data_IF_811743732251
#
_entry.id   IF_811743732251
#
_cell.length_a   1.000
_cell.length_b   1.000
_cell.length_c   1.000
_cell.angle_alpha   90.00
_cell.angle_beta   90.00
_cell.angle_gamma   90.00
#
_symmetry.space_group_name_H-M   'P 1'
#
loop_
_entity.id
_entity.type
_entity.pdbx_description
1 polymer ?
#
# COMPACT_ATOMS: atom_id res chain seq x y z
N UNK A 1 -14.63 7.43 -0.14
CA UNK A 1 -14.03 6.67 -1.14
C UNK A 1 -13.75 5.02 -0.26
N UNK A 2 -14.30 4.11 -0.98
CA UNK A 2 -13.69 3.02 -0.42
C UNK A 2 -11.62 2.63 -0.38
N UNK A 3 -11.12 3.30 -1.68
CA UNK A 3 -9.95 3.00 -2.20
C UNK A 3 -9.41 3.88 -0.95
N UNK A 4 -9.66 4.85 -0.10
CA UNK A 4 -8.89 5.57 0.87
C UNK A 4 -9.26 5.02 1.59
N UNK A 5 -10.01 4.31 2.58
CA UNK A 5 -10.31 3.54 3.82
C UNK A 5 -9.21 2.26 3.61
N UNK A 6 -9.26 1.66 2.64
CA UNK A 6 -7.79 0.91 2.49
C UNK A 6 -6.75 1.11 2.73
N UNK A 7 -6.71 2.32 1.86
CA UNK A 7 -5.67 2.71 1.99
C UNK A 7 -4.94 3.06 3.31
N UNK A 8 -6.11 3.79 4.33
CA UNK A 8 -5.46 3.96 5.58
C UNK A 8 -5.25 3.15 6.29
N UNK A 9 -6.44 1.80 6.19
CA UNK A 9 -6.00 0.32 6.78
C UNK A 9 -4.68 0.12 6.44
N UNK A 10 -4.27 -0.10 5.27
CA UNK A 10 -2.33 -0.69 4.57
C UNK A 10 -2.11 0.47 5.94
N UNK A 11 -2.09 1.43 6.00
CA UNK A 11 -0.82 2.56 6.20
C UNK A 11 -0.60 2.01 8.05
N UNK A 12 -1.84 2.22 8.67
CA UNK A 12 -1.79 1.49 10.21
C UNK A 12 -1.17 0.18 10.62
N UNK A 13 -1.99 -0.37 9.43
CA UNK A 13 -1.27 -1.79 9.95
C UNK A 13 0.15 -1.99 8.90
N UNK A 14 0.49 -1.68 8.63
CA UNK A 14 1.75 -1.82 8.05
C UNK A 14 2.95 -1.22 9.25
N UNK A 15 2.76 -0.15 10.00
CA UNK A 15 3.10 0.44 10.73
C UNK A 15 2.99 -0.51 11.94
N UNK A 16 1.99 -0.51 12.30
CA UNK A 16 1.99 -1.43 13.74
C UNK A 16 2.54 -2.74 13.82
N UNK A 17 2.80 -3.13 12.72
CA UNK A 17 3.67 -4.78 12.13
C UNK A 17 5.07 -4.39 12.04
N UNK A 18 5.44 -3.08 12.40
CA UNK A 18 6.57 -3.06 12.20
C UNK A 18 7.55 -3.06 11.07
N UNK A 19 6.56 -2.20 9.91
CA UNK A 19 6.90 -1.46 8.92
C UNK A 19 7.46 -0.49 8.40
N UNK A 20 8.47 0.16 7.77
CA UNK A 20 8.91 1.72 7.43
C UNK A 20 8.28 2.05 6.13
N UNK A 21 7.61 3.01 5.97
CA UNK A 21 7.34 3.52 4.89
C UNK A 21 8.07 4.01 4.30
N UNK A 22 8.68 4.15 3.29
CA UNK A 22 9.88 4.49 2.36
C UNK A 22 9.25 5.28 1.31
N UNK A 23 8.19 5.19 0.91
CA UNK A 23 7.30 6.10 -0.37
C UNK A 23 5.92 5.87 -0.21
N UNK A 24 5.12 7.00 -0.12
CA UNK A 24 3.75 7.03 -0.87
C UNK A 24 3.96 7.90 -1.88
N UNK A 25 2.54 7.66 -2.97
CA UNK A 25 2.24 7.77 -3.78
C UNK A 25 0.73 8.30 -4.19
N UNK A 26 0.38 9.22 -4.39
CA UNK A 26 -1.70 9.15 -4.63
C UNK A 26 -1.57 10.02 -5.93
N UNK A 27 -2.19 8.99 -6.89
CA UNK A 27 -2.71 9.73 -8.09
C UNK A 27 -3.88 9.28 -8.63
N UNK A 28 -4.84 10.54 -8.37
CA UNK A 28 -5.99 10.52 -8.35
C UNK A 28 -6.63 9.56 -7.71
N UNK A 29 -7.50 8.43 -8.12
CA UNK A 29 -7.81 7.46 -7.62
C UNK A 29 -6.95 5.99 -7.17
N UNK A 30 -5.81 6.09 -7.55
CA UNK A 30 -4.88 5.37 -7.35
C UNK A 30 -3.84 5.64 -6.02
N UNK A 31 -3.49 5.05 -4.90
CA UNK A 31 -2.41 4.98 -4.02
C UNK A 31 -1.81 3.75 -3.66
N UNK A 32 -0.30 4.22 -3.69
CA UNK A 32 1.05 3.53 -4.31
C UNK A 32 2.06 3.37 -3.16
N UNK A 33 1.69 2.50 -2.23
CA UNK A 33 2.87 2.65 -1.26
C UNK A 33 4.25 1.70 -1.12
N UNK A 34 5.27 1.87 -0.83
CA UNK A 34 6.77 1.30 -0.40
C UNK A 34 6.86 1.10 0.98
N UNK A 35 6.92 0.02 1.38
CA UNK A 35 7.19 -0.31 2.74
C UNK A 35 8.62 -1.30 2.86
N UNK A 36 9.12 -1.06 3.96
CA UNK A 36 10.45 -2.11 4.43
C UNK A 36 10.50 -2.96 5.67
N UNK A 37 10.74 -3.90 5.57
CA UNK A 37 11.12 -4.54 7.23
C UNK A 37 12.26 -5.40 6.89
N UNK A 38 13.45 -5.11 7.13
CA UNK A 38 14.30 -6.35 7.18
C UNK A 38 14.88 -6.40 5.94
N UNK A 39 14.87 -7.14 5.01
CA UNK A 39 15.81 -7.70 4.03
C UNK A 39 14.53 -7.52 3.04
N UNK A 40 13.21 -7.12 3.41
CA UNK A 40 12.11 -6.95 2.53
C UNK A 40 11.74 -5.96 1.94
N UNK A 41 11.08 -5.95 0.83
CA UNK A 41 10.20 -4.36 0.44
C UNK A 41 9.15 -5.20 -0.20
N UNK A 42 8.17 -4.73 0.21
CA UNK A 42 6.25 -4.58 0.05
C UNK A 42 6.21 -3.48 -0.68
N UNK A 43 5.54 -3.90 -1.82
CA UNK A 43 4.99 -2.41 -2.95
C UNK A 43 3.67 -3.01 -3.19
N UNK A 44 2.75 -1.75 -2.71
CA UNK A 44 1.06 -1.96 -2.24
C UNK A 44 0.59 -0.62 -3.25
N UNK A 45 -0.35 -1.04 -4.23
CA UNK A 45 -1.01 -0.45 -5.12
C UNK A 45 -2.72 -0.78 -5.05
N UNK A 46 -3.15 0.54 -4.67
CA UNK A 46 -4.80 -0.04 -4.48
C UNK A 46 -5.67 1.24 -5.17
N UNK A 47 -6.28 0.89 -6.52
CA UNK A 47 -7.17 1.43 -7.31
C UNK A 47 -8.95 1.15 -7.40
N UNK A 48 -9.74 2.03 -7.16
CA UNK A 48 -10.47 1.57 -8.05
C UNK A 48 -10.64 1.15 -9.77
N UNK A 49 -11.01 0.06 -9.64
CA UNK A 49 -11.41 -0.55 -11.53
C UNK A 49 -12.88 -1.67 -10.95
N UNK A 50 -13.52 -0.73 -12.48
CA UNK A 50 -14.92 -1.06 -12.61
C UNK A 50 -15.36 -1.01 -10.84
N UNK A 51 -15.57 0.05 -10.56
CA UNK A 51 -16.13 0.67 -9.27
C UNK A 51 -15.78 -0.46 -8.02
N UNK A 52 -14.88 -1.35 -8.39
CA UNK A 52 -14.20 -2.37 -7.50
C UNK A 52 -12.96 -1.56 -7.16
N UNK A 53 -12.09 -1.98 -5.59
CA UNK A 53 -11.38 -1.73 -5.18
C UNK A 53 -10.56 -2.70 -5.30
N UNK A 54 -9.24 -2.45 -5.93
CA UNK A 54 -8.17 -4.06 -6.79
C UNK A 54 -6.83 -3.15 -5.56
N UNK A 55 -6.32 -4.37 -5.16
CA UNK A 55 -5.38 -4.22 -4.35
C UNK A 55 -4.29 -5.14 -4.98
N UNK A 56 -3.04 -4.77 -5.71
CA UNK A 56 -1.96 -5.04 -6.08
C UNK A 56 -0.98 -5.25 -4.72
N UNK A 57 -0.48 -6.11 -3.94
CA UNK A 57 0.63 -6.49 -3.31
C UNK A 57 1.63 -7.32 -4.12
N UNK A 58 3.24 -6.96 -3.98
CA UNK A 58 3.69 -7.27 -4.58
C UNK A 58 5.28 -7.61 -3.45
N UNK A 59 6.03 -8.70 -2.83
CA UNK A 59 6.74 -8.52 -1.68
C UNK A 59 7.97 -9.37 -2.39
N UNK A 60 9.12 -8.86 -1.76
CA UNK A 60 10.34 -9.51 -2.78
C UNK A 60 11.44 -9.30 -1.40
N UNK A 61 12.09 -9.93 -1.67
CA UNK A 61 13.75 -9.50 -0.80
C UNK A 61 14.62 -8.44 -1.59
N UNK A 62 15.51 -7.37 -0.65
CA UNK A 62 16.24 -6.56 -1.41
C UNK A 62 17.63 -7.15 -1.75
#
# INVERSE_FOLDING_TARGET
>A
NEVAKVAEAYQKEMKSEGWSEKATMNFGEQSVFVYEKESRIANIAIASTDGKTHITLTIGKN
#
